data_IF_636206174199
#
_entry.id   IF_636206174199
#
_cell.length_a   1.000
_cell.length_b   1.000
_cell.length_c   1.000
_cell.angle_alpha   90.00
_cell.angle_beta   90.00
_cell.angle_gamma   90.00
#
_symmetry.space_group_name_H-M   'P 1'
#
loop_
_entity.id
_entity.type
_entity.pdbx_description
1 polymer ?
#
# COMPACT_ATOMS: atom_id res chain seq x y z
N UNK A 1 -0.22 31.88 -53.73
CA UNK A 1 -0.88 30.58 -53.31
C UNK A 1 0.09 29.23 -52.59
N UNK A 2 0.74 29.14 -51.36
CA UNK A 2 1.62 28.21 -51.41
C UNK A 2 1.46 27.28 -50.60
N UNK A 3 1.29 25.81 -50.67
CA UNK A 3 0.98 24.61 -50.14
C UNK A 3 1.96 24.17 -48.84
N UNK A 4 0.71 24.10 -48.11
CA UNK A 4 1.83 23.61 -46.48
C UNK A 4 2.58 22.14 -46.60
N UNK A 5 3.37 22.56 -46.24
CA UNK A 5 4.50 21.11 -45.60
C UNK A 5 3.69 20.40 -44.96
N UNK A 6 4.06 18.46 -44.99
CA UNK A 6 3.67 17.89 -44.27
C UNK A 6 4.69 18.29 -42.59
N UNK A 7 4.60 18.16 -41.09
CA UNK A 7 4.52 18.50 -40.03
C UNK A 7 4.62 17.35 -39.31
N UNK A 8 6.32 16.73 -39.26
CA UNK A 8 6.18 15.10 -38.39
C UNK A 8 5.18 15.62 -37.11
N UNK A 9 4.57 14.92 -36.87
CA UNK A 9 3.96 14.39 -35.61
C UNK A 9 5.20 13.76 -34.24
N UNK A 10 5.74 15.14 -34.29
CA UNK A 10 6.62 14.45 -32.95
C UNK A 10 5.59 13.44 -32.05
N UNK A 11 5.90 12.25 -31.79
CA UNK A 11 5.53 11.10 -30.85
C UNK A 11 5.80 11.62 -29.41
N UNK A 12 5.46 12.81 -28.30
CA UNK A 12 6.42 13.24 -27.42
C UNK A 12 5.97 11.74 -26.18
N UNK A 13 7.53 11.30 -26.17
CA UNK A 13 7.36 10.35 -25.03
C UNK A 13 6.94 11.05 -23.89
N UNK A 14 5.32 10.21 -23.69
CA UNK A 14 5.20 10.91 -22.06
C UNK A 14 5.53 10.98 -21.07
N UNK A 15 5.69 12.41 -20.86
CA UNK A 15 5.92 13.17 -20.30
C UNK A 15 6.52 12.14 -18.64
N UNK A 16 7.42 12.09 -18.10
CA UNK A 16 7.79 11.34 -16.43
C UNK A 16 6.77 11.84 -16.06
N UNK A 17 5.78 11.38 -15.29
CA UNK A 17 4.85 11.93 -14.45
C UNK A 17 5.35 12.45 -13.24
N UNK A 18 5.56 13.67 -13.03
CA UNK A 18 6.67 14.46 -12.00
C UNK A 18 5.89 13.82 -10.88
N UNK A 19 6.38 13.23 -10.10
CA UNK A 19 6.27 12.58 -8.99
C UNK A 19 5.69 13.65 -7.93
N UNK A 20 4.60 13.37 -7.57
CA UNK A 20 3.87 14.21 -6.21
C UNK A 20 4.55 14.31 -5.26
N UNK A 21 4.46 15.07 -4.63
CA UNK A 21 5.15 14.98 -3.60
C UNK A 21 5.02 14.14 -2.62
N UNK A 22 4.94 12.75 -1.56
CA UNK A 22 4.34 11.64 -1.36
C UNK A 22 3.67 11.04 -2.23
N UNK A 23 4.01 9.91 -2.66
CA UNK A 23 4.98 8.61 -1.72
C UNK A 23 6.18 7.97 -2.50
N UNK A 24 7.37 8.25 -1.99
CA UNK A 24 8.07 7.19 -3.50
C UNK A 24 8.14 6.05 -2.74
N UNK A 25 7.39 5.39 -1.93
CA UNK A 25 7.69 4.35 -1.01
C UNK A 25 7.39 2.86 -1.79
N UNK A 26 5.58 3.32 -2.15
CA UNK A 26 4.66 2.61 -2.60
C UNK A 26 4.57 2.38 -3.92
N UNK A 27 5.11 1.35 -4.77
CA UNK A 27 4.52 0.99 -6.06
C UNK A 27 3.82 0.14 -7.13
N UNK A 28 2.89 -0.25 -6.18
CA UNK A 28 1.55 -1.45 -7.24
C UNK A 28 0.46 -0.65 -6.38
N UNK A 29 -0.21 0.23 -7.65
CA UNK A 29 -1.33 1.07 -7.87
C UNK A 29 -2.18 0.14 -8.41
N UNK A 30 -4.09 0.36 -8.06
CA UNK A 30 -4.98 -0.21 -8.39
C UNK A 30 -5.80 0.93 -9.08
N UNK A 31 -6.92 1.08 -10.46
CA UNK A 31 -7.55 2.14 -10.33
C UNK A 31 -8.99 1.24 -9.88
N UNK A 32 -9.53 1.86 -9.13
CA UNK A 32 -10.93 1.12 -8.51
C UNK A 32 -12.03 1.99 -8.60
N UNK A 33 -12.15 3.61 -9.67
CA UNK A 33 -12.95 4.05 -9.67
C UNK A 33 -14.23 3.67 -9.96
N UNK A 34 -14.29 2.54 -10.88
CA UNK A 34 -15.36 2.06 -11.64
C UNK A 34 -16.15 0.94 -10.65
N UNK A 35 -15.82 0.53 -9.44
CA UNK A 35 -16.59 -0.38 -8.98
C UNK A 35 -17.30 -0.25 -7.66
N UNK A 36 -18.26 -0.39 -7.70
CA UNK A 36 -19.20 0.13 -5.87
C UNK A 36 -19.13 -0.75 -4.94
N UNK A 37 -18.33 -2.07 -5.19
CA UNK A 37 -17.42 -2.84 -4.51
C UNK A 37 -16.41 -4.39 -4.77
N UNK A 38 -15.00 -4.11 -4.05
CA UNK A 38 -14.37 -4.58 -4.63
C UNK A 38 -13.97 -6.08 -3.58
N UNK A 39 -13.32 -7.15 -3.52
CA UNK A 39 -13.22 -8.35 -2.79
C UNK A 39 -11.13 -7.99 -2.90
N UNK A 40 -10.52 -7.63 -1.58
CA UNK A 40 -9.36 -7.48 -1.60
C UNK A 40 -8.94 -9.26 -1.03
N UNK A 41 -8.08 -9.62 -1.26
CA UNK A 41 -7.48 -10.73 -0.84
C UNK A 41 -7.17 -10.82 0.67
N UNK A 42 -7.48 -12.11 1.61
CA UNK A 42 -6.73 -12.01 3.12
C UNK A 42 -5.40 -11.89 3.03
N UNK A 43 -4.73 -11.28 4.11
CA UNK A 43 -3.45 -11.02 4.05
C UNK A 43 -3.24 -11.68 5.44
N UNK A 44 -1.88 -12.78 5.91
CA UNK A 44 -1.70 -12.83 7.49
C UNK A 44 -0.47 -13.05 7.79
N UNK A 45 0.39 -12.70 8.80
CA UNK A 45 1.25 -12.36 9.01
C UNK A 45 1.64 -13.89 10.31
N UNK A 46 2.63 -14.17 10.33
CA UNK A 46 2.38 -15.66 10.59
C UNK A 46 3.79 -15.64 11.45
N UNK A 47 4.13 -15.33 12.87
CA UNK A 47 4.74 -15.63 13.96
C UNK A 47 5.14 -16.99 14.51
N UNK A 48 6.76 -17.50 14.07
CA UNK A 48 6.74 -18.80 14.04
C UNK A 48 7.00 -19.40 15.48
N UNK A 49 7.21 -18.96 16.41
CA UNK A 49 7.75 -19.40 17.55
C UNK A 49 6.30 -19.71 18.24
N UNK A 50 5.08 -19.39 18.73
CA UNK A 50 4.13 -19.63 19.27
C UNK A 50 2.84 -19.84 18.70
N UNK A 51 3.17 -19.93 16.92
CA UNK A 51 2.48 -19.87 15.85
C UNK A 51 1.10 -18.99 15.96
N UNK A 52 0.77 -17.34 16.32
CA UNK A 52 0.10 -16.16 15.98
C UNK A 52 0.15 -15.71 15.12
N UNK A 53 -0.53 -15.61 14.62
CA UNK A 53 -0.95 -15.03 13.41
C UNK A 53 -2.24 -13.53 13.41
N UNK A 54 -1.44 -12.41 12.60
CA UNK A 54 -2.13 -11.34 12.47
C UNK A 54 -2.57 -10.92 11.15
N UNK A 55 -4.01 -11.18 11.15
CA UNK A 55 -4.81 -11.34 10.51
C UNK A 55 -5.00 -9.84 9.85
N UNK A 56 -4.52 -9.19 8.35
CA UNK A 56 -4.51 -7.63 8.41
C UNK A 56 -6.12 -7.68 7.66
N UNK A 57 -6.98 -6.76 7.87
CA UNK A 57 -8.51 -6.26 7.27
C UNK A 57 -7.90 -5.41 6.30
N UNK A 58 -8.66 -5.23 5.03
CA UNK A 58 -8.45 -4.38 3.82
C UNK A 58 -7.98 -3.27 4.15
N UNK A 59 -8.46 -2.55 4.97
CA UNK A 59 -8.07 -1.10 5.25
C UNK A 59 -6.30 -1.18 5.30
N UNK A 60 -5.82 -2.19 5.97
CA UNK A 60 -4.07 -2.09 6.52
C UNK A 60 -3.25 -2.49 5.23
N UNK A 61 -3.77 -2.97 3.98
CA UNK A 61 -3.59 -3.42 2.90
C UNK A 61 -3.31 -2.42 1.60
N UNK A 62 -4.79 -1.27 1.58
CA UNK A 62 -4.32 -0.48 0.56
C UNK A 62 -4.48 0.75 0.94
N UNK A 63 -4.20 1.81 0.55
CA UNK A 63 -3.81 3.37 0.91
C UNK A 63 -4.72 4.18 -0.47
N UNK A 64 -5.91 4.90 0.04
CA UNK A 64 -6.55 5.60 -0.79
C UNK A 64 -5.52 6.52 -1.60
N UNK A 65 -5.39 7.11 -2.35
CA UNK A 65 -4.55 8.30 -3.37
C UNK A 65 -5.56 9.43 -3.71
N UNK A 66 -6.66 9.10 -4.18
CA UNK A 66 -7.83 9.71 -4.19
C UNK A 66 -8.09 9.59 -5.58
N UNK A 67 -9.85 9.91 -5.93
CA UNK A 67 -10.43 9.49 -7.10
C UNK A 67 -10.71 7.99 -7.54
N UNK A 68 -10.57 7.28 -6.56
CA UNK A 68 -10.83 5.87 -6.63
C UNK A 68 -9.17 5.04 -7.33
N UNK A 69 -8.39 5.49 -7.06
CA UNK A 69 -7.21 4.94 -7.10
C UNK A 69 -6.39 4.24 -5.78
N UNK A 70 -6.32 3.44 -5.41
CA UNK A 70 -5.79 2.81 -4.26
C UNK A 70 -4.37 2.31 -4.40
N UNK A 71 -3.12 2.38 -3.32
CA UNK A 71 -1.95 1.77 -3.55
C UNK A 71 -2.07 0.53 -2.12
N UNK A 72 -1.19 -0.45 -3.05
CA UNK A 72 -0.72 -1.46 -2.14
C UNK A 72 0.28 -0.77 -1.03
N UNK A 73 -0.23 -1.29 0.49
CA UNK A 73 0.64 -0.77 1.73
C UNK A 73 2.03 -1.51 1.98
N UNK A 74 2.54 -1.79 0.56
CA UNK A 74 3.81 -2.86 1.45
C UNK A 74 4.83 -2.31 0.33
N UNK A 75 5.94 -2.22 0.65
CA UNK A 75 7.01 -1.56 -0.04
C UNK A 75 8.43 -2.50 -0.06
N UNK A 76 9.23 -2.50 -0.42
CA UNK A 76 10.49 -3.82 -1.00
C UNK A 76 11.43 -3.19 0.55
N UNK A 77 12.11 -3.94 1.20
CA UNK A 77 12.43 -3.49 1.96
C UNK A 77 14.42 -4.17 1.83
N UNK A 78 15.25 -3.46 1.51
CA UNK A 78 16.51 -3.50 1.59
C UNK A 78 17.42 -4.61 2.31
N UNK A 79 16.95 -4.09 2.98
CA UNK A 79 17.55 -4.96 4.98
C UNK A 79 16.92 -6.33 4.74
N UNK A 80 16.15 -6.54 4.11
CA UNK A 80 15.66 -8.16 4.00
C UNK A 80 14.66 -7.99 5.83
N UNK A 81 14.49 -7.03 6.26
CA UNK A 81 13.28 -7.06 7.11
C UNK A 81 12.03 -6.77 7.00
N UNK A 82 11.69 -7.48 7.62
CA UNK A 82 9.91 -6.96 7.34
C UNK A 82 9.63 -5.80 8.41
N UNK A 83 8.96 -4.41 8.36
CA UNK A 83 8.25 -3.64 8.95
C UNK A 83 6.83 -3.49 8.74
N UNK A 84 6.43 -3.54 10.47
CA UNK A 84 5.04 -3.24 9.91
C UNK A 84 5.10 -1.51 10.46
N UNK A 85 4.33 -0.99 9.04
CA UNK A 85 4.04 0.34 9.14
C UNK A 85 3.15 0.83 10.22
N UNK A 86 2.46 2.43 10.01
CA UNK A 86 1.48 2.81 10.70
C UNK A 86 0.31 2.43 10.31
N UNK A 87 -0.28 1.83 8.85
CA UNK A 87 -1.27 1.50 7.86
C UNK A 87 -1.55 0.56 8.48
N UNK A 88 -0.13 -1.11 8.67
CA UNK A 88 -0.60 -2.18 9.30
C UNK A 88 -1.34 -2.19 11.10
N UNK A 89 -0.68 -1.34 11.18
CA UNK A 89 -1.04 -0.96 12.78
C UNK A 89 -2.69 -0.42 13.31
N UNK A 90 -3.06 0.45 12.31
CA UNK A 90 -4.47 0.84 12.72
C UNK A 90 -6.04 0.27 12.57
N UNK A 91 -6.37 0.44 13.93
CA UNK A 91 -7.28 -0.57 14.76
C UNK A 91 -6.86 -2.19 15.04
N UNK A 92 -5.34 -2.36 15.29
CA UNK A 92 -5.51 -3.44 16.40
C UNK A 92 -4.77 -2.86 17.36
N UNK A 93 -5.15 -3.68 18.45
CA UNK A 93 -4.45 -3.36 19.91
C UNK A 93 -3.09 -3.99 20.00
N UNK A 94 -2.02 -3.37 20.25
CA UNK A 94 -0.42 -3.96 20.33
C UNK A 94 -0.33 -3.14 21.70
N UNK A 95 0.04 -4.80 22.31
CA UNK A 95 0.42 -4.64 23.45
C UNK A 95 2.02 -5.07 23.67
N UNK A 96 3.04 -4.18 24.46
CA UNK A 96 4.03 -4.90 24.72
C UNK A 96 4.33 -5.31 26.20
N UNK A 97 4.81 -6.07 26.16
CA UNK A 97 5.15 -6.59 27.55
C UNK A 97 6.56 -6.75 27.93
N UNK A 98 7.30 -5.56 28.35
CA UNK A 98 8.97 -5.71 28.81
C UNK A 98 9.10 -6.73 29.88
N UNK A 99 8.40 -7.02 30.72
CA UNK A 99 8.62 -7.70 31.48
C UNK A 99 8.85 -9.21 31.15
N UNK A 100 7.97 -9.98 30.31
CA UNK A 100 8.26 -10.85 29.65
C UNK A 100 8.87 -11.04 28.30
N UNK A 101 8.66 -10.10 27.49
CA UNK A 101 9.56 -10.00 26.37
C UNK A 101 8.56 -10.45 25.08
N UNK A 102 7.02 -9.88 25.08
CA UNK A 102 6.15 -10.52 24.12
C UNK A 102 5.51 -9.23 23.65
N UNK A 103 5.36 -9.41 22.65
CA UNK A 103 4.00 -8.36 21.85
C UNK A 103 2.85 -9.36 21.51
N UNK A 104 1.62 -8.82 22.17
CA UNK A 104 0.78 -8.90 22.09
C UNK A 104 -0.67 -8.10 20.44
N UNK A 105 -1.26 -8.88 20.16
CA UNK A 105 -2.19 -8.40 19.03
C UNK A 105 -3.60 -8.77 19.22
N UNK A 106 -4.39 -7.73 19.55
CA UNK A 106 -5.76 -8.18 19.92
C UNK A 106 -7.08 -7.10 19.25
N UNK A 107 -7.97 -7.23 19.49
CA UNK A 107 -9.15 -6.36 19.32
C UNK A 107 -9.02 -4.74 19.76
N UNK A 108 -9.67 -3.96 19.23
CA UNK A 108 -9.82 -2.48 19.72
C UNK A 108 -10.85 -1.91 20.62
N UNK A 109 -11.13 -3.28 21.10
CA UNK A 109 -12.75 -3.68 21.95
C UNK A 109 -12.15 -4.01 23.47
N UNK A 110 -12.45 -3.08 24.52
CA UNK A 110 -12.80 -3.78 26.26
C UNK A 110 -13.35 -4.12 26.42
#
# INVERSE_FOLDING_TARGET
>A
MPTPRCGTRSRTPSAAASRAPGVPLLDTFYDLSGYASVRVPTVALYFGRDGAALTLPARNLLVEMGGGVYCLAFAASASGLSILGNIQQQGIQITVDSATGYVGFGPTTC
#
